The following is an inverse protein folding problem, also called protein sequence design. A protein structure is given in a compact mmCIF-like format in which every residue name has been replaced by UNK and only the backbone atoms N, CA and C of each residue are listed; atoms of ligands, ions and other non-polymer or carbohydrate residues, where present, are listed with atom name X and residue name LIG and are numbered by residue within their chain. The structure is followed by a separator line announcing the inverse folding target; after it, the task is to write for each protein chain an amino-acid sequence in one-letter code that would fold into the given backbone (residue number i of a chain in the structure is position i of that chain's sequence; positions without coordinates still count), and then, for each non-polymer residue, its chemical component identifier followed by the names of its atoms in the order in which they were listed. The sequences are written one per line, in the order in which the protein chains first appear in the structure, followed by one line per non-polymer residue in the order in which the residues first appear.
data_IF_783642429800
#
_entry.id   IF_783642429800
#
_cell.length_a   1.000
_cell.length_b   1.000
_cell.length_c   1.000
_cell.angle_alpha   90.00
_cell.angle_beta   90.00
_cell.angle_gamma   90.00
#
_symmetry.space_group_name_H-M   'P 1'
#
loop_
_entity.id
_entity.type
_entity.pdbx_description
1 polymer ?
#
# COMPACT_ATOMS: atom_id res chain seq x y z
N UNK A 1 6.66 -0.28 16.24
CA UNK A 1 6.00 -0.56 15.30
C UNK A 1 7.28 -0.51 14.18
N UNK A 2 7.62 -1.83 13.50
CA UNK A 2 8.02 -2.55 12.42
C UNK A 2 7.99 -1.84 10.92
N UNK A 3 8.39 -1.05 10.50
CA UNK A 3 8.54 -0.53 9.41
C UNK A 3 8.48 -1.31 8.21
N UNK A 4 9.53 -2.40 7.86
CA UNK A 4 9.88 -3.61 7.54
C UNK A 4 8.66 -4.60 7.27
N UNK A 5 8.40 -5.04 8.70
CA UNK A 5 7.00 -6.08 8.38
C UNK A 5 5.55 -5.62 7.70
N UNK A 6 5.84 -4.38 7.92
CA UNK A 6 4.56 -3.27 6.85
C UNK A 6 4.76 -3.89 5.61
N UNK A 7 6.15 -3.36 5.01
CA UNK A 7 6.50 -3.44 4.00
C UNK A 7 6.64 -4.59 3.78
N UNK A 8 6.38 -5.47 3.74
CA UNK A 8 6.45 -7.06 3.69
C UNK A 8 5.00 -7.63 3.19
N UNK A 9 4.21 -6.68 3.58
CA UNK A 9 2.86 -7.02 3.54
C UNK A 9 2.38 -6.46 2.70
N UNK A 10 2.65 -5.71 1.92
CA UNK A 10 2.69 -4.85 0.60
C UNK A 10 2.74 -5.51 -0.54
N UNK A 11 2.02 -5.57 -1.66
CA UNK A 11 2.27 -6.47 -2.59
C UNK A 11 3.52 -5.52 -3.61
N UNK A 12 4.12 -5.97 -4.58
CA UNK A 12 5.24 -5.63 -5.16
C UNK A 12 4.30 -4.46 -6.12
N UNK A 13 4.71 -3.28 -6.14
CA UNK A 13 4.52 -2.28 -6.97
C UNK A 13 3.51 -1.48 -5.90
N UNK A 14 3.49 -1.48 -4.56
CA UNK A 14 2.76 -0.91 -3.61
C UNK A 14 3.21 0.46 -3.32
N UNK A 15 4.46 0.09 -3.49
CA UNK A 15 5.21 2.02 -2.85
C UNK A 15 5.09 2.70 -4.30
N UNK A 16 5.13 2.07 -5.28
CA UNK A 16 4.80 3.39 -6.60
C UNK A 16 3.62 3.24 -6.47
N UNK A 17 2.41 2.63 -6.14
CA UNK A 17 1.26 3.03 -6.29
C UNK A 17 0.91 4.00 -5.13
N UNK A 18 1.20 3.77 -4.01
CA UNK A 18 1.35 4.99 -2.96
C UNK A 18 1.80 6.28 -3.38
N UNK A 19 3.20 5.85 -3.88
CA UNK A 19 3.74 7.38 -4.57
C UNK A 19 2.65 7.83 -5.34
N UNK A 20 1.97 7.46 -6.78
CA UNK A 20 1.20 8.06 -7.23
C UNK A 20 0.04 8.35 -6.64
N UNK A 21 -0.64 7.78 -5.39
CA UNK A 21 -1.94 8.09 -5.05
C UNK A 21 -2.03 9.29 -4.35
N UNK A 22 -0.61 9.46 -3.76
CA UNK A 22 -0.58 10.64 -2.32
C UNK A 22 0.69 11.61 -2.99
N UNK A 23 0.86 11.66 -4.31
CA UNK A 23 1.44 12.74 -4.61
C UNK A 23 3.13 12.87 -3.73
N UNK A 24 3.23 11.97 -3.25
CA UNK A 24 4.23 11.94 -2.18
C UNK A 24 5.63 11.59 -3.03
N UNK A 25 6.33 11.68 -2.89
CA UNK A 25 7.93 11.30 -4.11
C UNK A 25 8.40 9.96 -3.32
N UNK A 26 8.32 9.24 -4.07
CA UNK A 26 9.00 7.52 -4.22
C UNK A 26 9.81 7.16 -3.45
N UNK A 27 11.15 8.03 -3.40
CA UNK A 27 11.95 8.20 -2.59
C UNK A 27 12.01 8.27 -1.04
N UNK A 28 11.23 9.33 -0.85
CA UNK A 28 11.06 9.50 0.35
C UNK A 28 10.18 8.51 1.32
N UNK A 29 9.19 7.74 0.26
CA UNK A 29 8.32 6.74 0.67
C UNK A 29 9.28 5.32 0.79
N UNK A 30 10.49 5.19 0.01
CA UNK A 30 11.19 4.29 0.06
C UNK A 30 12.17 4.76 1.25
N UNK A 31 12.79 6.00 1.80
CA UNK A 31 13.61 5.85 2.60
C UNK A 31 12.84 6.07 4.34
N UNK A 32 11.30 6.16 4.45
CA UNK A 32 10.75 5.76 5.68
C UNK A 32 10.81 4.15 5.71
N UNK A 33 10.28 3.44 4.41
CA UNK A 33 10.43 1.76 4.45
C UNK A 33 11.73 1.34 4.68
N UNK A 34 12.84 2.31 5.06
CA UNK A 34 14.42 1.74 5.27
C UNK A 34 14.19 2.44 6.27
N UNK A 35 13.28 2.94 7.27
CA UNK A 35 13.47 3.19 8.50
C UNK A 35 14.37 4.78 8.70
N UNK A 36 14.30 5.25 7.85
CA UNK A 36 15.21 7.28 7.86
C UNK A 36 13.64 8.05 8.21
N UNK A 37 14.23 8.73 8.98
CA UNK A 37 13.15 9.71 9.11
C UNK A 37 13.59 10.66 8.10
N UNK A 38 11.87 10.95 7.61
CA UNK A 38 11.36 12.39 7.14
C UNK A 38 10.39 12.74 7.61
N UNK A 39 10.25 13.89 6.70
CA UNK A 39 9.22 14.84 7.12
C UNK A 39 7.60 14.65 6.85
N UNK A 40 7.65 13.67 6.42
CA UNK A 40 6.38 13.10 5.66
C UNK A 40 5.97 11.94 6.40
N UNK A 41 6.64 11.38 7.21
CA UNK A 41 6.68 10.19 8.00
C UNK A 41 5.18 10.03 8.26
N UNK A 42 4.11 10.78 8.94
CA UNK A 42 2.78 10.83 9.00
C UNK A 42 2.07 10.69 7.87
N UNK A 43 2.16 11.52 6.40
CA UNK A 43 1.75 11.19 5.30
C UNK A 43 2.02 10.15 4.77
N UNK A 44 3.38 9.55 4.67
CA UNK A 44 3.26 8.13 4.43
C UNK A 44 2.79 7.10 4.75
N UNK A 45 2.68 7.27 6.76
CA UNK A 45 1.46 6.20 6.87
C UNK A 45 0.48 5.82 7.25
N UNK A 46 -0.21 7.82 6.47
CA UNK A 46 -1.79 8.04 6.15
C UNK A 46 -1.90 7.35 4.66
N UNK A 47 -1.16 7.19 3.76
CA UNK A 47 -1.07 7.25 2.43
C UNK A 47 -1.16 5.34 2.20
N UNK A 48 -0.43 4.88 2.84
CA UNK A 48 0.27 3.58 3.50
C UNK A 48 -1.48 2.52 3.71
N UNK A 49 -2.13 3.38 4.64
CA UNK A 49 -3.23 2.73 5.57
C UNK A 49 -3.93 2.91 4.39
N UNK A 50 -4.15 4.26 4.07
CA UNK A 50 -5.44 3.89 2.59
C UNK A 50 -5.27 3.09 1.36
N UNK A 51 -3.77 2.64 1.14
CA UNK A 51 -3.93 2.17 0.01
C UNK A 51 -4.38 0.53 0.92
N UNK A 52 -3.80 0.02 1.87
CA UNK A 52 -3.88 -1.32 2.32
C UNK A 52 -5.53 -1.63 2.45
N UNK A 53 -6.26 -0.62 3.16
CA UNK A 53 -7.41 -0.58 2.78
C UNK A 53 -8.34 -0.82 1.39
N UNK A 54 -7.87 -0.26 0.51
CA UNK A 54 -8.30 -0.23 -0.58
C UNK A 54 -7.82 -1.56 -1.32
N UNK A 55 -7.02 -1.87 -1.07
CA UNK A 55 -6.01 -3.34 -1.92
C UNK A 55 -6.91 -4.15 -1.00
N UNK A 56 -7.34 -4.38 -0.04
CA UNK A 56 -8.05 -5.70 0.90
C UNK A 56 -9.55 -5.62 -0.02
N UNK A 57 -10.17 -4.57 -0.29
CA UNK A 57 -11.54 -4.29 -0.72
C UNK A 57 -11.23 -4.59 -2.03
N UNK A 58 -10.69 -3.78 -2.70
CA UNK A 58 -10.90 -4.39 -4.93
C UNK A 58 -10.13 -6.29 -4.41
N UNK A 59 -9.75 -6.56 -3.57
CA UNK A 59 -8.96 -7.95 -3.74
C UNK A 59 -10.37 -8.74 -3.21
N UNK A 60 -11.08 -8.37 -2.32
CA UNK A 60 -12.42 -9.32 -1.99
C UNK A 60 -12.79 -9.27 -2.83
N UNK A 61 -13.61 -7.97 -3.35
CA UNK A 61 -14.47 -7.67 -4.41
C UNK A 61 -14.22 -8.28 -6.05
N UNK A 62 -12.29 -8.83 -6.64
CA UNK A 62 -12.24 -9.21 -7.43
C UNK A 62 -12.81 -10.86 -6.89
N UNK A 63 -11.95 -10.94 -5.52
CA UNK A 63 -12.34 -13.00 -5.79
C UNK A 63 -14.01 -12.97 -5.51
N UNK A 64 -14.68 -12.52 -5.35
CA UNK A 64 -16.02 -12.97 -4.88
C UNK A 64 -16.93 -13.06 -6.82
N UNK A 65 -16.46 -11.57 -7.71
CA UNK A 65 -16.57 -11.89 -8.86
C UNK A 65 -15.86 -12.69 -9.55
N UNK A 66 -14.65 -13.06 -9.14
CA UNK A 66 -14.09 -14.39 -10.50
C UNK A 66 -15.09 -16.15 -9.60
N UNK A 67 -15.47 -15.98 -8.23
CA UNK A 67 -16.49 -17.19 -7.72
C UNK A 67 -17.76 -17.39 -8.45
N UNK A 68 -18.45 -16.16 -8.81
CA UNK A 68 -19.64 -15.85 -9.51
C UNK A 68 -19.56 -16.34 -10.83
N UNK A 69 -18.46 -15.76 -11.27
CA UNK A 69 -17.91 -16.18 -12.76
C UNK A 69 -17.59 -17.90 -12.96
N UNK A 70 -16.78 -18.49 -12.24
CA UNK A 70 -16.51 -19.80 -11.92
C UNK A 70 -17.56 -20.79 -12.03
N UNK A 71 -18.36 -19.98 -11.16
CA UNK A 71 -19.46 -21.21 -11.25
C UNK A 71 -20.73 -20.85 -11.50
N UNK A 72 -21.26 -20.07 -12.77
CA UNK A 72 -21.86 -20.08 -13.56
C UNK A 72 -21.75 -21.00 -15.09
#
# INVERSE_FOLDING_TARGET
MDIQEIKRQLPIGALSEISKKSSINFATIQRFFKGEKTKLDIEVMEATTKYLKEYKEAKANALQELQAVASA
#
